data_IF_604297913619
#
_entry.id   IF_604297913619
#
_cell.length_a   1.000
_cell.length_b   1.000
_cell.length_c   1.000
_cell.angle_alpha   90.00
_cell.angle_beta   90.00
_cell.angle_gamma   90.00
#
_symmetry.space_group_name_H-M   'P 1'
#
loop_
_entity.id
_entity.type
_entity.pdbx_description
1 polymer ?
#
# COMPACT_ATOMS: atom_id res chain seq x y z
N UNK A 1 20.87 -22.30 49.24
CA UNK A 1 21.24 -21.40 48.16
C UNK A 1 20.46 -21.78 47.12
N UNK A 2 20.07 -20.61 46.77
CA UNK A 2 18.54 -20.88 45.51
C UNK A 2 19.82 -19.57 44.53
N UNK A 3 19.35 -20.62 43.32
CA UNK A 3 20.03 -20.38 41.97
C UNK A 3 18.95 -19.43 41.41
N UNK A 4 19.13 -17.92 41.05
CA UNK A 4 18.35 -17.22 40.47
C UNK A 4 18.90 -17.41 39.09
N UNK A 5 18.24 -18.24 38.13
CA UNK A 5 18.32 -17.87 36.77
C UNK A 5 18.10 -16.49 36.36
N UNK A 6 19.16 -16.09 35.96
CA UNK A 6 19.54 -14.83 34.90
C UNK A 6 18.79 -15.02 33.49
N UNK A 7 17.26 -14.17 33.28
CA UNK A 7 16.88 -13.99 31.85
C UNK A 7 18.07 -13.12 31.29
N UNK A 8 18.64 -13.71 30.18
CA UNK A 8 19.63 -13.00 28.99
C UNK A 8 18.66 -12.00 28.74
N UNK A 9 18.63 -10.70 28.67
CA UNK A 9 17.32 -9.62 27.77
C UNK A 9 18.52 -9.71 26.40
N UNK A 10 18.32 -10.96 25.63
CA UNK A 10 19.03 -10.36 24.26
C UNK A 10 17.86 -9.42 23.86
N UNK A 11 18.31 -8.14 24.02
CA UNK A 11 17.63 -7.05 23.07
C UNK A 11 17.93 -7.61 21.60
N UNK A 12 17.26 -7.73 20.89
CA UNK A 12 17.36 -7.86 19.75
C UNK A 12 17.76 -6.69 19.47
N UNK A 13 19.10 -6.67 18.35
CA UNK A 13 19.61 -4.81 17.99
C UNK A 13 18.55 -4.70 16.68
N UNK A 14 18.19 -3.36 16.53
CA UNK A 14 16.90 -3.34 15.48
C UNK A 14 17.73 -3.29 14.20
N UNK A 15 18.15 -4.66 13.63
CA UNK A 15 19.15 -4.28 12.93
C UNK A 15 18.48 -3.43 11.44
N UNK A 16 17.39 -3.50 11.66
CA UNK A 16 16.09 -2.47 10.12
C UNK A 16 16.68 -1.09 10.66
N UNK A 17 17.32 -0.03 11.95
CA UNK A 17 17.38 1.25 12.17
C UNK A 17 15.72 1.72 12.43
N UNK A 18 15.86 2.75 13.05
CA UNK A 18 14.25 3.55 13.26
C UNK A 18 14.06 4.13 11.68
N UNK A 19 12.49 4.38 11.06
CA UNK A 19 12.53 5.34 10.01
C UNK A 19 12.42 6.77 10.55
N UNK A 20 12.48 7.00 9.30
CA UNK A 20 12.61 8.47 9.43
C UNK A 20 11.29 9.16 9.79
N UNK A 21 11.73 10.40 10.31
CA UNK A 21 10.92 10.91 11.30
C UNK A 21 10.33 11.71 10.05
N UNK A 22 8.90 12.64 10.82
CA UNK A 22 8.19 13.33 9.36
C UNK A 22 7.49 14.54 10.17
N UNK A 23 7.60 15.65 9.85
CA UNK A 23 7.07 17.12 10.05
C UNK A 23 5.37 17.37 10.13
N UNK A 24 4.86 16.41 9.53
CA UNK A 24 3.58 16.34 9.43
C UNK A 24 2.81 15.57 10.69
N UNK A 25 1.71 16.17 10.93
CA UNK A 25 0.61 15.69 12.20
C UNK A 25 -0.42 15.07 11.48
N UNK A 26 -1.03 13.87 11.18
CA UNK A 26 -2.15 13.11 10.81
C UNK A 26 -2.81 13.46 11.46
N UNK A 27 -4.32 13.42 11.43
CA UNK A 27 -5.78 13.57 12.07
C UNK A 27 -5.77 12.32 12.68
N UNK A 28 -6.26 12.44 13.58
CA UNK A 28 -7.16 11.23 14.49
C UNK A 28 -8.49 11.11 13.70
N UNK A 29 -8.80 9.74 13.68
CA UNK A 29 -10.26 9.16 13.57
C UNK A 29 -11.35 9.97 14.00
N UNK A 30 -11.00 10.90 15.21
CA UNK A 30 -12.22 11.91 15.68
C UNK A 30 -12.12 12.93 15.05
N UNK A 31 -11.54 13.65 14.41
CA UNK A 31 -10.79 14.70 13.36
C UNK A 31 -11.79 14.79 12.28
N UNK A 32 -12.18 13.47 11.52
CA UNK A 32 -12.51 13.10 10.20
C UNK A 32 -13.82 13.75 9.69
N UNK A 33 -13.99 14.39 8.73
CA UNK A 33 -15.74 14.99 8.42
C UNK A 33 -15.99 14.22 9.02
N UNK A 34 -17.57 15.14 9.41
CA UNK A 34 -18.93 14.36 9.74
C UNK A 34 -19.99 14.69 8.88
N UNK A 35 -19.10 16.04 7.23
CA UNK A 35 -20.04 16.23 6.55
C UNK A 35 -20.18 15.00 5.68
N UNK A 36 -21.78 14.98 5.36
CA UNK A 36 -22.03 13.69 4.58
C UNK A 36 -23.11 14.13 3.47
N UNK A 37 -22.69 13.47 1.92
CA UNK A 37 -23.90 13.52 1.13
C UNK A 37 -24.62 12.53 0.96
N UNK A 38 -25.58 12.38 0.18
CA UNK A 38 -26.53 11.62 -0.31
C UNK A 38 -25.86 10.54 -1.62
N UNK A 39 -25.59 9.18 -1.70
CA UNK A 39 -25.15 8.77 -2.74
C UNK A 39 -25.42 9.20 -4.24
N UNK A 40 -27.27 9.86 -4.38
CA UNK A 40 -27.65 10.07 -5.34
C UNK A 40 -27.31 11.46 -5.89
N UNK A 41 -26.34 11.85 -4.76
CA UNK A 41 -25.84 13.52 -4.98
C UNK A 41 -23.97 13.61 -5.19
N UNK A 42 -23.72 12.14 -4.96
CA UNK A 42 -22.40 11.91 -5.97
C UNK A 42 -21.42 11.99 -6.73
N UNK A 43 -20.65 13.42 -7.88
CA UNK A 43 -20.42 12.68 -8.70
C UNK A 43 -19.53 11.97 -9.26
N UNK A 44 -20.34 11.39 -10.03
CA UNK A 44 -19.33 10.05 -10.79
C UNK A 44 -19.44 10.23 -12.13
N UNK A 45 -18.39 9.58 -12.74
CA UNK A 45 -17.18 8.92 -12.40
C UNK A 45 -16.51 9.62 -11.76
N UNK A 46 -15.45 8.89 -10.82
CA UNK A 46 -13.94 9.35 -10.06
C UNK A 46 -13.35 9.65 -10.66
N UNK A 47 -11.80 10.22 -10.76
CA UNK A 47 -10.51 10.12 -11.23
C UNK A 47 -9.61 9.35 -10.70
N UNK A 48 -9.83 8.93 -9.30
CA UNK A 48 -9.04 8.27 -8.73
C UNK A 48 -9.68 7.45 -7.57
N UNK A 49 -9.42 6.20 -7.45
CA UNK A 49 -9.46 5.68 -6.05
C UNK A 49 -8.42 5.21 -5.56
N UNK A 50 -8.28 5.10 -4.03
CA UNK A 50 -7.31 5.46 -2.94
C UNK A 50 -7.94 4.00 -2.16
N UNK A 51 -7.23 2.79 -2.34
CA UNK A 51 -7.51 1.89 -1.27
C UNK A 51 -6.69 1.71 -0.16
N UNK A 52 -7.03 1.51 0.88
CA UNK A 52 -5.79 1.24 2.36
C UNK A 52 -6.82 -0.10 3.33
N UNK A 53 -5.24 -0.31 3.76
CA UNK A 53 -5.59 -1.19 4.85
C UNK A 53 -6.09 -0.83 6.40
N UNK A 54 -4.37 -0.38 7.09
CA UNK A 54 -4.36 0.30 8.46
C UNK A 54 -5.20 1.81 8.65
N UNK A 55 -4.96 2.19 10.01
CA UNK A 55 -5.62 3.36 10.06
C UNK A 55 -4.88 4.29 9.58
N UNK A 56 -3.03 4.20 9.81
CA UNK A 56 -2.49 5.10 9.44
C UNK A 56 -1.99 5.34 8.41
N UNK A 57 -2.37 4.30 7.37
CA UNK A 57 -2.25 4.71 5.79
C UNK A 57 -3.41 5.46 5.30
N UNK A 58 -4.95 4.86 6.01
CA UNK A 58 -6.10 5.44 5.64
C UNK A 58 -5.87 7.32 6.06
N UNK A 59 -5.55 7.43 7.34
CA UNK A 59 -4.76 9.15 7.79
C UNK A 59 -3.95 9.43 6.90
N UNK A 60 -3.54 8.84 6.30
CA UNK A 60 -2.36 9.65 5.54
C UNK A 60 -2.86 9.94 4.04
N UNK A 61 -3.27 9.16 3.65
CA UNK A 61 -3.93 9.35 2.07
C UNK A 61 -4.96 10.54 2.52
N UNK A 62 -6.23 10.44 3.52
CA UNK A 62 -7.23 11.45 4.09
C UNK A 62 -6.46 12.92 4.43
N UNK A 63 -5.19 12.93 4.69
CA UNK A 63 -4.60 14.42 4.98
C UNK A 63 -4.83 15.31 3.71
N UNK A 64 -4.31 14.90 2.77
CA UNK A 64 -3.95 15.35 1.90
C UNK A 64 -4.94 15.54 0.28
N UNK A 65 -6.50 14.90 1.20
CA UNK A 65 -7.61 15.50 0.28
C UNK A 65 -8.15 16.64 0.46
N UNK A 66 -8.60 17.23 -0.27
CA UNK A 66 -9.33 18.44 -0.16
C UNK A 66 -10.51 18.60 -0.44
N UNK A 67 -11.31 19.18 0.81
CA UNK A 67 -12.60 19.42 0.54
C UNK A 67 -13.63 18.02 0.77
N UNK A 68 -12.92 17.25 2.03
CA UNK A 68 -13.45 15.77 2.17
C UNK A 68 -14.97 15.53 2.54
N UNK A 69 -15.90 14.76 2.33
CA UNK A 69 -16.76 14.21 2.32
C UNK A 69 -17.05 12.94 2.20
N UNK A 70 -18.34 12.31 2.72
CA UNK A 70 -18.39 11.33 2.92
C UNK A 70 -19.91 10.95 2.66
N UNK A 71 -20.01 9.53 1.71
CA UNK A 71 -20.99 8.67 1.71
C UNK A 71 -21.22 7.36 1.57
N UNK A 72 -22.25 6.92 2.18
CA UNK A 72 -22.92 5.41 2.14
C UNK A 72 -23.48 5.05 0.63
N UNK A 73 -22.95 3.84 0.35
CA UNK A 73 -23.83 2.61 -0.80
C UNK A 73 -23.34 1.35 -0.35
N UNK A 74 -24.82 0.69 -0.49
CA UNK A 74 -24.87 -0.64 0.25
C UNK A 74 -23.71 -1.92 -0.64
N UNK A 75 -23.17 -2.20 -0.67
CA UNK A 75 -21.86 -3.00 -1.54
C UNK A 75 -20.50 -2.63 -1.05
N UNK A 76 -20.33 -0.95 -0.96
CA UNK A 76 -19.36 -0.76 -1.46
C UNK A 76 -19.12 -0.39 0.55
N UNK A 77 -20.03 0.26 1.66
CA UNK A 77 -19.73 0.96 3.12
C UNK A 77 -19.67 2.26 2.65
N UNK A 78 -18.65 2.71 3.76
CA UNK A 78 -18.40 4.20 3.52
C UNK A 78 -17.56 4.64 2.64
N UNK A 79 -17.84 5.43 1.91
CA UNK A 79 -16.50 6.26 0.90
C UNK A 79 -16.41 7.58 1.42
N UNK A 80 -14.83 7.89 1.50
CA UNK A 80 -14.89 9.17 1.51
C UNK A 80 -14.04 9.96 0.18
N UNK A 81 -15.28 10.92 -0.37
CA UNK A 81 -15.01 11.62 -1.15
C UNK A 81 -14.06 13.09 -1.55
N UNK A 82 -13.57 13.09 -2.21
CA UNK A 82 -13.12 15.19 -2.63
C UNK A 82 -12.35 15.35 -3.72
N UNK A 83 -11.05 16.28 -3.35
CA UNK A 83 -10.39 16.02 -4.47
C UNK A 83 -8.66 16.58 -4.32
N UNK A 84 -7.66 16.28 -5.42
CA UNK A 84 -6.24 16.52 -5.65
C UNK A 84 -6.78 18.20 -6.39
N UNK A 85 -5.47 18.77 -6.08
CA UNK A 85 -5.07 20.22 -7.33
C UNK A 85 -5.13 21.00 -6.48
N UNK A 86 -5.00 21.83 -6.65
CA UNK A 86 -4.95 23.36 -6.04
C UNK A 86 -6.40 24.14 -6.86
N UNK A 87 -6.76 25.53 -6.17
CA UNK A 87 -8.43 25.91 -6.77
C UNK A 87 -7.87 26.79 -7.78
N UNK A 88 -6.51 26.72 -8.68
CA UNK A 88 -6.14 27.15 -10.06
C UNK A 88 -6.14 26.14 -11.15
N UNK A 89 -6.00 24.50 -10.53
CA UNK A 89 -5.45 23.39 -11.25
C UNK A 89 -7.27 22.89 -11.38
N UNK A 90 -6.80 21.80 -12.27
CA UNK A 90 -7.97 20.76 -12.93
C UNK A 90 -8.37 19.88 -11.29
N UNK A 91 -9.26 20.41 -10.56
CA UNK A 91 -9.03 18.88 -9.59
C UNK A 91 -9.90 17.88 -9.94
N UNK A 92 -8.95 16.83 -9.50
CA UNK A 92 -8.98 15.23 -9.55
C UNK A 92 -10.23 14.66 -8.67
N UNK A 93 -11.05 14.30 -8.82
CA UNK A 93 -12.16 13.63 -7.79
C UNK A 93 -11.60 12.32 -7.60
N UNK A 94 -11.59 12.48 -6.32
CA UNK A 94 -10.68 10.94 -5.37
C UNK A 94 -12.19 10.41 -4.38
N UNK A 95 -11.77 9.11 -4.49
CA UNK A 95 -12.39 8.69 -3.54
C UNK A 95 -11.61 7.54 -2.58
N UNK A 96 -11.43 7.36 -1.29
CA UNK A 96 -10.38 6.81 -0.04
C UNK A 96 -11.55 5.96 0.19
N UNK A 97 -11.20 4.40 0.42
CA UNK A 97 -11.86 3.53 1.12
C UNK A 97 -11.06 2.31 1.71
N UNK A 98 -11.33 2.02 2.68
CA UNK A 98 -10.80 1.04 3.68
C UNK A 98 -10.95 -0.15 3.42
N UNK A 99 -9.77 -1.28 3.37
CA UNK A 99 -10.31 -2.53 3.30
C UNK A 99 -9.94 -2.94 4.74
N UNK A 100 -10.49 -4.45 4.16
CA UNK A 100 -9.50 -5.37 5.52
C UNK A 100 -8.77 -5.96 5.20
N UNK A 101 -7.67 -6.17 6.50
CA UNK A 101 -6.31 -6.87 6.02
C UNK A 101 -6.35 -8.11 5.00
N UNK A 102 -5.66 -8.39 3.90
CA UNK A 102 -5.56 -9.59 3.17
C UNK A 102 -6.68 -9.50 2.17
N UNK A 103 -6.15 -9.93 1.07
CA UNK A 103 -6.78 -9.74 -0.19
C UNK A 103 -8.07 -10.75 -0.25
N UNK A 104 -8.00 -12.01 -0.22
CA UNK A 104 -9.09 -13.02 -0.92
C UNK A 104 -10.16 -13.20 0.72
N UNK A 105 -10.37 -11.94 1.64
CA UNK A 105 -11.48 -12.20 2.42
C UNK A 105 -12.38 -11.26 2.48
N UNK A 106 -13.37 -11.31 3.05
CA UNK A 106 -14.55 -10.95 3.28
C UNK A 106 -14.60 -9.12 3.94
N UNK A 107 -14.62 -8.68 2.94
CA UNK A 107 -13.89 -6.70 2.38
C UNK A 107 -12.53 -6.79 2.63
N UNK A 108 -12.01 -7.81 1.91
CA UNK A 108 -10.68 -7.77 1.69
C UNK A 108 -10.37 -6.83 -0.03
N UNK A 109 -9.23 -6.63 -0.47
CA UNK A 109 -8.39 -5.95 -1.29
C UNK A 109 -9.77 -6.18 -2.35
N UNK A 110 -9.33 -7.64 -2.97
CA UNK A 110 -10.52 -7.96 -4.18
C UNK A 110 -11.85 -7.95 -4.25
N UNK A 111 -12.40 -8.08 -3.39
CA UNK A 111 -13.85 -7.97 -3.08
C UNK A 111 -13.94 -6.10 -3.20
N UNK A 112 -13.20 -5.43 -2.46
CA UNK A 112 -13.75 -4.02 -2.37
C UNK A 112 -13.27 -3.02 -3.68
N UNK A 113 -12.10 -3.44 -4.26
CA UNK A 113 -11.74 -2.99 -5.31
C UNK A 113 -13.05 -3.33 -6.88
N UNK A 114 -13.48 -4.55 -6.99
CA UNK A 114 -14.48 -4.99 -7.84
C UNK A 114 -15.04 -4.67 -7.74
N UNK A 115 -15.81 -4.38 -6.46
CA UNK A 115 -16.92 -3.89 -6.43
C UNK A 115 -17.32 -1.89 -6.46
N UNK A 116 -16.00 -1.56 -5.92
CA UNK A 116 -15.58 0.11 -6.30
C UNK A 116 -15.29 0.78 -7.33
N UNK A 117 -14.44 -0.51 -8.07
CA UNK A 117 -14.29 0.18 -9.88
C UNK A 117 -16.08 0.03 -10.72
N UNK A 118 -16.53 -1.04 -9.92
CA UNK A 118 -17.82 -1.35 -11.11
C UNK A 118 -18.91 -0.37 -10.41
N UNK A 119 -18.96 0.38 -9.17
CA UNK A 119 -19.91 1.35 -8.74
C UNK A 119 -19.24 2.99 -9.22
N UNK A 120 -17.81 3.25 -9.03
CA UNK A 120 -17.44 4.42 -9.20
C UNK A 120 -16.74 4.82 -10.60
N UNK A 121 -16.76 3.75 -10.80
CA UNK A 121 -15.81 3.62 -12.32
C UNK A 121 -14.59 5.22 -12.48
N UNK A 122 -13.41 4.63 -11.72
CA UNK A 122 -12.61 5.17 -11.63
C UNK A 122 -11.62 5.30 -12.93
N UNK A 123 -11.03 6.14 -12.85
CA UNK A 123 -9.93 6.54 -14.04
C UNK A 123 -8.07 5.41 -13.73
N UNK A 124 -7.94 5.65 -12.20
CA UNK A 124 -6.91 5.24 -12.26
C UNK A 124 -7.66 4.41 -10.62
N UNK A 125 -6.67 3.07 -10.12
CA UNK A 125 -6.69 2.75 -8.73
C UNK A 125 -5.06 2.75 -7.89
N UNK A 126 -4.81 3.13 -7.12
CA UNK A 126 -3.76 3.05 -6.16
C UNK A 126 -4.17 2.57 -4.90
N UNK A 127 -3.66 1.65 -4.63
CA UNK A 127 -3.42 0.48 -3.73
C UNK A 127 -2.23 1.18 -2.41
N UNK A 128 -2.51 2.01 -1.22
CA UNK A 128 -1.63 2.99 -0.71
C UNK A 128 -1.65 2.17 0.85
N UNK A 129 -0.48 1.45 0.98
CA UNK A 129 0.18 1.19 2.32
C UNK A 129 1.33 0.59 2.25
N UNK A 130 1.66 -0.28 3.75
CA UNK A 130 3.07 -0.56 3.82
C UNK A 130 3.84 -1.96 2.68
N UNK A 131 4.37 -2.29 2.61
CA UNK A 131 5.51 -3.40 2.53
C UNK A 131 6.65 -3.59 3.04
N UNK A 132 6.83 -4.75 2.90
CA UNK A 132 8.49 -5.24 3.21
C UNK A 132 9.38 -5.53 2.31
N UNK A 133 11.00 -4.47 2.51
CA UNK A 133 11.79 -4.83 1.64
C UNK A 133 12.53 -6.00 1.09
N UNK A 134 12.63 -6.37 0.15
CA UNK A 134 13.47 -7.68 -0.07
C UNK A 134 14.51 -7.68 -0.07
N UNK A 135 15.54 -7.14 -0.45
CA UNK A 135 16.45 -6.95 -0.47
C UNK A 135 17.20 -5.26 1.25
N UNK A 136 17.67 -5.83 1.74
CA UNK A 136 18.42 -5.01 2.86
C UNK A 136 19.16 -3.76 2.51
N UNK A 137 19.73 -4.25 1.34
CA UNK A 137 21.06 -3.34 0.85
C UNK A 137 20.31 -2.42 -0.01
N UNK A 138 19.01 -2.62 -0.82
CA UNK A 138 18.44 -1.59 -1.28
C UNK A 138 17.24 -0.84 -0.76
N UNK A 139 16.66 -1.62 -0.34
CA UNK A 139 15.90 -0.73 0.72
C UNK A 139 15.99 -0.54 2.10
N UNK A 140 15.38 0.24 2.44
CA UNK A 140 15.45 1.13 4.13
C UNK A 140 14.35 1.10 4.29
N UNK A 141 13.91 0.94 5.91
CA UNK A 141 12.83 1.45 6.13
C UNK A 141 12.41 3.10 6.08
N UNK A 142 11.02 3.13 5.62
CA UNK A 142 11.22 4.35 5.27
C UNK A 142 11.00 4.71 3.49
N UNK A 143 11.57 4.28 2.87
CA UNK A 143 11.46 4.60 0.90
C UNK A 143 10.24 4.17 0.79
N UNK A 144 10.25 4.89 -0.22
CA UNK A 144 8.94 4.48 -0.93
C UNK A 144 8.78 4.15 -2.59
N UNK A 145 8.29 2.80 -2.55
CA UNK A 145 8.04 1.64 -3.34
C UNK A 145 7.21 2.04 -4.48
N UNK A 146 7.36 1.97 -5.59
CA UNK A 146 6.06 1.57 -6.30
C UNK A 146 6.05 0.53 -7.64
N UNK A 147 5.02 -0.23 -7.16
CA UNK A 147 4.83 -1.25 -8.09
C UNK A 147 4.93 -1.03 -10.05
N UNK A 148 5.66 -1.08 -10.65
CA UNK A 148 5.68 -1.37 -12.34
C UNK A 148 5.27 -2.98 -12.29
N UNK A 149 5.06 -3.90 -11.87
CA UNK A 149 4.58 -5.13 -12.17
C UNK A 149 4.48 -5.64 -10.98
N UNK A 150 2.90 -6.50 -10.41
CA UNK A 150 3.17 -7.42 -9.62
C UNK A 150 2.95 -8.86 -9.56
N UNK A 151 3.78 -9.38 -9.22
CA UNK A 151 4.09 -10.97 -9.38
C UNK A 151 3.46 -12.02 -7.89
N UNK A 152 2.25 -11.94 -8.55
CA UNK A 152 1.69 -13.24 -7.14
C UNK A 152 2.47 -14.71 -6.96
N UNK A 153 3.24 -14.67 -5.76
CA UNK A 153 3.40 -16.09 -5.61
C UNK A 153 2.73 -17.29 -4.33
N UNK A 154 1.68 -16.84 -4.06
CA UNK A 154 0.99 -17.76 -3.43
C UNK A 154 0.99 -18.90 -4.06
N UNK A 155 0.12 -18.95 -5.02
CA UNK A 155 0.07 -20.29 -6.12
C UNK A 155 1.08 -21.17 -6.32
N UNK A 156 1.65 -22.13 -6.08
CA UNK A 156 2.70 -23.09 -6.01
C UNK A 156 2.10 -24.56 -6.12
N UNK A 157 2.93 -25.36 -6.95
CA UNK A 157 3.11 -26.42 -7.30
C UNK A 157 4.39 -27.71 -6.37
N UNK A 158 3.47 -27.92 -5.61
CA UNK A 158 4.68 -28.57 -4.70
C UNK A 158 4.75 -30.14 -5.05
N UNK A 159 5.62 -30.87 -5.49
CA UNK A 159 6.02 -32.28 -6.32
C UNK A 159 7.24 -32.70 -5.47
N UNK A 160 7.35 -33.90 -5.94
CA UNK A 160 8.78 -34.89 -5.17
C UNK A 160 10.05 -34.22 -5.59
N UNK A 161 9.97 -33.38 -6.52
CA UNK A 161 10.97 -32.98 -7.20
C UNK A 161 10.96 -31.22 -6.55
N UNK A 162 10.60 -30.61 -5.54
CA UNK A 162 10.35 -29.57 -5.15
C UNK A 162 8.99 -28.30 -5.27
N UNK A 163 9.53 -27.34 -4.80
CA UNK A 163 8.68 -26.05 -5.05
C UNK A 163 8.77 -25.54 -6.39
N UNK A 164 7.46 -25.15 -7.31
CA UNK A 164 7.32 -24.55 -8.56
C UNK A 164 6.75 -23.12 -8.39
N UNK A 165 6.71 -21.95 -8.09
CA UNK A 165 5.96 -21.35 -8.02
C UNK A 165 4.93 -20.97 -9.32
N UNK A 166 3.74 -20.72 -9.55
CA UNK A 166 3.16 -20.81 -10.52
C UNK A 166 1.79 -19.59 -10.87
N UNK A 167 2.08 -18.31 -9.66
CA UNK A 167 1.32 -17.68 -9.94
C UNK A 167 1.65 -16.76 -11.29
N UNK A 168 1.40 -15.35 -11.63
CA UNK A 168 1.04 -14.81 -12.56
C UNK A 168 2.25 -12.70 -12.42
N UNK A 169 2.46 -12.77 -13.48
CA UNK A 169 2.87 -11.31 -13.66
C UNK A 169 2.20 -10.26 -14.08
N UNK A 170 1.52 -9.05 -13.48
CA UNK A 170 1.22 -8.06 -14.23
C UNK A 170 1.38 -7.10 -14.09
N UNK A 171 1.80 -6.28 -15.11
CA UNK A 171 2.45 -4.67 -15.41
C UNK A 171 1.11 -3.84 -15.10
N UNK A 172 1.66 -2.68 -14.31
CA UNK A 172 0.83 -1.37 -14.60
C UNK A 172 0.22 -1.23 -15.95
N UNK A 173 -0.68 -0.40 -15.81
CA UNK A 173 -0.92 0.03 -17.58
C UNK A 173 -0.04 1.21 -17.52
N UNK A 174 0.12 1.24 -19.64
CA UNK A 174 1.34 2.20 -20.23
C UNK A 174 0.79 3.65 -19.43
N UNK A 175 -0.54 4.23 -19.13
CA UNK A 175 -0.32 5.59 -19.00
C UNK A 175 0.31 5.76 -17.13
N UNK A 176 0.35 4.22 -16.51
CA UNK A 176 0.66 4.47 -15.22
C UNK A 176 2.63 4.23 -15.04
N UNK A 177 2.39 3.09 -16.06
CA UNK A 177 4.00 3.50 -16.38
C UNK A 177 4.97 4.86 -16.66
N UNK A 178 4.13 5.41 -17.64
CA UNK A 178 4.67 6.73 -17.75
C UNK A 178 4.96 8.07 -16.49
N UNK A 179 4.01 7.60 -15.63
CA UNK A 179 3.74 8.36 -14.51
C UNK A 179 5.10 8.20 -13.77
N UNK A 180 5.13 6.69 -13.47
CA UNK A 180 6.04 6.13 -12.61
C UNK A 180 7.44 6.60 -12.85
N UNK A 181 8.14 6.82 -13.93
CA UNK A 181 9.29 7.05 -15.04
C UNK A 181 9.92 8.54 -13.83
N UNK A 182 8.16 9.50 -13.85
CA UNK A 182 8.86 10.67 -13.11
C UNK A 182 8.50 10.52 -11.66
N UNK A 183 8.16 9.53 -11.14
CA UNK A 183 7.30 10.32 -9.76
C UNK A 183 8.15 10.70 -8.48
N UNK A 184 9.43 10.12 -8.93
CA UNK A 184 10.69 10.73 -7.65
C UNK A 184 11.24 12.16 -8.17
N UNK A 185 10.45 12.65 -9.42
CA UNK A 185 11.01 14.09 -9.60
C UNK A 185 10.84 15.01 -8.71
N UNK A 186 11.17 16.08 -8.44
CA UNK A 186 11.42 17.15 -7.45
C UNK A 186 10.43 16.77 -6.25
N UNK A 187 10.41 15.41 -5.81
CA UNK A 187 9.85 15.15 -4.72
C UNK A 187 10.36 15.34 -3.50
N UNK A 188 10.09 16.20 -2.48
CA UNK A 188 10.52 16.70 -1.40
C UNK A 188 9.56 15.93 -0.22
N UNK A 189 10.01 14.53 0.34
CA UNK A 189 9.44 14.46 1.29
C UNK A 189 9.37 15.17 2.78
N UNK A 190 8.63 14.85 3.43
CA UNK A 190 7.95 15.76 4.86
C UNK A 190 8.79 15.35 5.89
N UNK A 191 10.18 15.43 5.87
CA UNK A 191 11.08 14.94 6.73
C UNK A 191 11.27 15.88 7.59
N UNK A 192 11.16 15.39 8.94
CA UNK A 192 11.60 16.52 10.34
C UNK A 192 13.37 17.13 9.96
N UNK A 193 14.06 15.69 9.57
CA UNK A 193 15.15 16.51 9.61
C UNK A 193 15.94 16.02 7.98
N UNK A 194 15.36 16.83 6.98
CA UNK A 194 16.19 16.19 5.45
C UNK A 194 17.36 15.81 4.96
N UNK A 195 18.16 16.68 6.09
CA UNK A 195 19.67 16.08 6.19
C UNK A 195 20.11 15.01 6.37
N UNK A 196 19.92 14.14 7.54
CA UNK A 196 19.73 13.09 8.35
C UNK A 196 20.18 11.68 7.69
N UNK A 197 18.80 11.57 6.23
CA UNK A 197 18.23 10.53 5.50
C UNK A 197 18.18 11.23 4.24
N UNK A 198 18.55 10.54 3.51
CA UNK A 198 17.74 10.41 2.21
C UNK A 198 16.95 9.10 1.98
N UNK A 199 15.93 9.78 1.62
CA UNK A 199 14.60 8.47 1.19
C UNK A 199 14.38 8.51 -0.20
N UNK A 200 14.45 7.48 -0.71
CA UNK A 200 14.35 6.84 -1.95
C UNK A 200 13.21 6.73 -2.58
N UNK A 201 12.56 7.06 -3.67
CA UNK A 201 11.67 6.29 -4.75
C UNK A 201 11.92 5.31 -5.50
N UNK A 202 11.86 3.95 -5.22
CA UNK A 202 12.13 2.88 -6.00
C UNK A 202 10.71 1.93 -6.76
N UNK A 203 11.11 1.99 -7.65
CA UNK A 203 10.58 1.40 -9.09
C UNK A 203 10.75 0.31 -9.33
N UNK A 204 9.72 -0.92 -9.36
CA UNK A 204 9.95 -1.90 -9.92
C UNK A 204 9.11 -3.18 -9.76
N UNK A 205 9.21 -4.56 -9.73
CA UNK A 205 8.95 -5.67 -9.45
C UNK A 205 8.39 -5.71 -7.27
N UNK A 206 7.02 -5.90 -7.38
CA UNK A 206 6.46 -6.18 -6.04
C UNK A 206 5.87 -7.67 -6.30
N UNK A 207 6.38 -8.13 -4.96
CA UNK A 207 6.00 -9.64 -5.03
C UNK A 207 4.30 -9.62 -4.00
N UNK A 208 3.59 -10.31 -4.47
CA UNK A 208 1.94 -10.44 -3.64
C UNK A 208 1.84 -12.06 -2.82
N UNK A 209 1.28 -11.61 -1.63
CA UNK A 209 0.76 -13.40 -1.49
C UNK A 209 0.13 -12.78 -0.01
N UNK A 210 -0.97 -14.20 0.36
CA UNK A 210 -1.58 -14.21 1.50
C UNK A 210 -1.21 -14.46 2.72
N UNK A 211 0.68 -14.13 3.15
CA UNK A 211 1.24 -14.90 4.19
C UNK A 211 1.76 -13.74 4.27
N UNK A 212 1.93 -12.99 5.67
CA UNK A 212 3.07 -11.88 5.64
C UNK A 212 4.52 -12.53 5.95
N UNK A 213 5.62 -12.36 5.65
CA UNK A 213 6.81 -13.19 5.21
C UNK A 213 7.56 -12.50 6.63
N UNK A 214 7.57 -13.26 7.51
CA UNK A 214 8.61 -12.82 8.81
C UNK A 214 9.70 -13.73 8.93
N UNK A 215 9.57 -14.82 8.34
CA UNK A 215 10.88 -15.83 8.82
C UNK A 215 12.01 -15.65 7.45
N UNK A 216 13.22 -15.73 8.21
CA UNK A 216 14.65 -15.30 7.01
C UNK A 216 14.79 -16.22 5.96
N UNK A 217 14.78 -17.41 6.67
CA UNK A 217 14.72 -18.50 5.03
C UNK A 217 13.54 -18.38 3.90
N UNK A 218 12.72 -17.76 5.16
CA UNK A 218 11.10 -17.78 3.62
C UNK A 218 11.61 -16.94 2.77
N UNK A 219 12.10 -15.57 3.27
CA UNK A 219 12.82 -14.29 2.34
C UNK A 219 13.35 -15.14 1.52
N UNK A 220 14.53 -15.63 1.69
CA UNK A 220 15.70 -15.68 1.05
C UNK A 220 15.15 -17.08 -0.21
N UNK A 221 14.17 -17.65 0.41
CA UNK A 221 13.78 -18.60 -0.63
C UNK A 221 12.53 -17.80 -1.82
N UNK A 222 12.05 -16.56 -1.42
CA UNK A 222 11.67 -15.77 -2.18
C UNK A 222 12.70 -15.18 -2.97
N UNK A 223 14.04 -14.04 -2.67
CA UNK A 223 15.03 -13.70 -3.40
C UNK A 223 15.67 -14.57 -4.11
N UNK A 224 15.48 -15.48 -3.75
CA UNK A 224 16.06 -16.86 -4.91
C UNK A 224 15.55 -16.85 -6.23
N UNK A 225 14.30 -16.84 -5.73
CA UNK A 225 13.26 -17.49 -6.81
C UNK A 225 12.42 -15.74 -7.83
N UNK A 226 12.92 -14.68 -7.06
CA UNK A 226 12.58 -13.86 -7.51
C UNK A 226 13.18 -12.83 -7.46
N UNK A 227 14.53 -12.65 -7.94
CA UNK A 227 15.98 -11.89 -7.63
C UNK A 227 15.77 -10.41 -8.07
N UNK A 228 14.69 -10.02 -9.41
CA UNK A 228 13.94 -8.79 -9.41
C UNK A 228 13.05 -8.16 -8.54
N UNK A 229 12.80 -9.22 -7.31
CA UNK A 229 11.52 -8.00 -6.56
C UNK A 229 12.32 -7.28 -5.57
N UNK A 230 11.60 -6.11 -5.72
CA UNK A 230 12.26 -5.11 -4.46
C UNK A 230 11.51 -4.89 -3.08
N UNK A 231 9.99 -5.49 -3.45
CA UNK A 231 9.34 -5.87 -1.88
C UNK A 231 8.04 -6.55 -2.06
N UNK A 232 7.28 -6.75 -1.44
CA UNK A 232 6.61 -7.91 -0.71
C UNK A 232 5.46 -7.44 0.31
N UNK A 233 3.85 -7.16 -0.49
CA UNK A 233 2.95 -6.77 0.46
C UNK A 233 1.97 -8.43 0.02
N UNK A 234 0.49 -8.13 0.90
CA UNK A 234 0.03 -8.91 0.86
C UNK A 234 -1.90 -8.99 0.27
N UNK A 235 -2.12 -7.71 -0.31
CA UNK A 235 -3.51 -7.03 -0.47
C UNK A 235 -3.49 -6.96 -2.15
N UNK A 236 -2.20 -7.07 -3.17
CA UNK A 236 -2.80 -6.98 -4.75
C UNK A 236 -3.12 -8.53 -5.07
N UNK A 237 -3.03 -9.32 -4.78
CA UNK A 237 -2.81 -10.71 -4.90
C UNK A 237 -4.58 -11.20 -5.58
N UNK A 238 -4.54 -10.23 -7.06
CA UNK A 238 -5.95 -11.20 -7.43
C UNK A 238 -6.05 -10.67 -9.02
N UNK A 239 -7.08 -11.40 -9.73
CA UNK A 239 -7.28 -10.95 -11.45
C UNK A 239 -8.47 -10.15 -11.32
N UNK A 240 -8.53 -8.82 -11.52
CA UNK A 240 -10.25 -8.21 -11.66
C UNK A 240 -10.05 -8.45 -13.23
N UNK A 241 -11.33 -9.33 -13.54
CA UNK A 241 -11.76 -9.41 -15.03
C UNK A 241 -13.20 -9.51 -15.14
#
# INVERSE_FOLDING_TARGET
MSETVRADESSSKNIYGDPPKVNISLPEISELTQDSKRWKDVQLPIDILLLTVKDCEFLSCYYYINDPYRSYFKGLGRVYFGSFGEDQDVKLKVALMKCSEGCKVPGGALTVVKNAVTQLRPKAVFFVGHCSGMNQELTKLGDVVLSEKLTTYSYQKVTKDGKKFCGFTTPVSTDIAELIESAGHGWNPPLENPKERKVEVLCGEVLSGTVVVQAEWRREELVKSFPEAIAIETEGEGKIS
#
